data_IF_937391957488
#
_entry.id   IF_937391957488
#
_cell.length_a   1.000
_cell.length_b   1.000
_cell.length_c   1.000
_cell.angle_alpha   90.00
_cell.angle_beta   90.00
_cell.angle_gamma   90.00
#
_symmetry.space_group_name_H-M   'P 1'
#
loop_
_entity.id
_entity.type
_entity.pdbx_description
1 polymer ?
#
# COMPACT_ATOMS: atom_id res chain seq x y z
N UNK A 1 9.40 -2.41 -20.16
CA UNK A 1 9.19 -2.24 -21.44
C UNK A 1 9.32 -1.13 -22.32
N UNK A 2 9.60 -1.31 -22.99
CA UNK A 2 9.75 0.34 -23.99
C UNK A 2 9.09 -0.24 -25.31
N UNK A 3 8.53 1.38 -25.16
CA UNK A 3 7.18 2.00 -26.16
C UNK A 3 7.64 2.92 -27.38
N UNK A 4 7.98 1.62 -28.80
CA UNK A 4 8.77 2.58 -29.50
C UNK A 4 7.95 3.87 -30.27
N UNK A 5 8.47 4.70 -30.63
CA UNK A 5 7.81 6.01 -30.61
C UNK A 5 7.24 6.67 -29.91
N UNK A 6 6.68 6.52 -28.50
CA UNK A 6 5.38 6.84 -27.89
C UNK A 6 6.10 8.08 -27.60
N UNK A 7 6.90 9.00 -27.10
CA UNK A 7 7.18 10.31 -27.70
C UNK A 7 6.78 11.52 -28.87
N UNK A 8 6.29 10.54 -29.68
CA UNK A 8 6.15 11.10 -30.90
C UNK A 8 5.06 11.78 -31.25
N UNK A 9 4.87 13.06 -32.21
CA UNK A 9 3.53 14.04 -32.12
C UNK A 9 2.17 12.51 -32.40
N UNK A 10 2.46 12.27 -33.51
CA UNK A 10 1.40 11.18 -33.87
C UNK A 10 1.54 9.98 -33.25
N UNK A 11 2.03 9.43 -31.99
CA UNK A 11 2.56 8.06 -31.34
C UNK A 11 0.54 7.53 -31.13
N UNK A 12 0.73 6.18 -31.68
CA UNK A 12 -0.36 5.60 -31.23
C UNK A 12 -0.38 5.21 -29.65
N UNK A 13 0.56 5.43 -29.18
CA UNK A 13 0.85 5.73 -27.34
C UNK A 13 0.43 6.50 -26.70
N UNK A 14 0.44 7.73 -27.33
CA UNK A 14 0.06 8.85 -27.13
C UNK A 14 -1.56 8.78 -26.61
N UNK A 15 -2.33 9.08 -25.22
CA UNK A 15 -3.69 9.20 -24.60
C UNK A 15 -3.78 7.39 -24.70
N UNK A 16 -3.27 6.62 -24.54
CA UNK A 16 -3.24 5.59 -23.97
C UNK A 16 -2.61 4.78 -22.88
N UNK A 17 -1.17 5.33 -22.63
CA UNK A 17 -0.33 5.71 -21.71
C UNK A 17 -0.14 6.34 -20.86
N UNK A 18 -1.29 6.62 -20.23
CA UNK A 18 -0.90 7.21 -18.84
C UNK A 18 -1.27 6.74 -17.54
N UNK A 19 -0.97 7.03 -16.58
CA UNK A 19 -1.15 6.37 -15.17
C UNK A 19 -2.65 6.24 -14.92
N UNK A 20 -3.19 5.44 -14.08
CA UNK A 20 -4.58 5.42 -13.82
C UNK A 20 -5.25 4.93 -15.01
N UNK A 21 -4.75 4.49 -16.09
CA UNK A 21 -5.67 3.88 -16.65
C UNK A 21 -5.57 1.99 -17.09
N UNK A 22 -6.20 1.51 -17.00
CA UNK A 22 -6.17 0.24 -16.62
C UNK A 22 -5.87 -0.30 -18.23
N UNK A 23 -5.08 -1.15 -18.72
CA UNK A 23 -4.47 -1.67 -19.84
C UNK A 23 -4.09 -2.85 -20.35
N UNK A 24 -5.04 -3.57 -20.81
CA UNK A 24 -4.64 -4.87 -21.63
C UNK A 24 -3.02 -4.95 -22.73
N UNK A 25 -2.04 -5.23 -22.25
CA UNK A 25 -1.00 -5.22 -22.94
C UNK A 25 -0.32 -6.57 -23.25
N UNK A 26 0.37 -6.60 -24.47
CA UNK A 26 1.53 -7.44 -24.90
C UNK A 26 2.74 -6.87 -25.33
N UNK A 27 3.56 -7.91 -25.45
CA UNK A 27 4.66 -7.57 -25.21
C UNK A 27 5.67 -8.32 -25.69
N UNK A 28 7.29 -8.78 -25.83
CA UNK A 28 7.50 -9.22 -26.75
C UNK A 28 9.31 -8.89 -26.64
N UNK A 29 9.99 -9.91 -26.51
CA UNK A 29 11.61 -9.66 -25.99
C UNK A 29 12.57 -10.73 -24.92
N UNK A 30 13.43 -10.66 -24.86
CA UNK A 30 14.65 -11.57 -23.93
C UNK A 30 14.94 -10.81 -23.02
N UNK A 31 15.90 -11.30 -22.17
CA UNK A 31 16.71 -10.65 -20.90
C UNK A 31 15.92 -9.47 -20.37
N UNK A 32 16.36 -8.57 -20.27
CA UNK A 32 15.40 -7.25 -19.60
C UNK A 32 14.80 -6.42 -19.86
N UNK A 33 15.16 -6.85 -21.26
CA UNK A 33 14.99 -5.40 -22.13
C UNK A 33 13.44 -6.15 -23.17
N UNK A 34 12.21 -5.30 -22.91
CA UNK A 34 10.76 -5.96 -23.51
C UNK A 34 9.90 -5.19 -24.44
N UNK A 35 9.89 -4.98 -25.81
CA UNK A 35 9.52 -4.07 -26.45
C UNK A 35 8.09 -4.53 -26.24
N UNK A 36 6.85 -3.22 -25.98
CA UNK A 36 5.46 -3.43 -25.98
C UNK A 36 5.53 -2.75 -27.55
N UNK A 37 4.34 -4.21 -27.68
CA UNK A 37 3.27 -4.58 -29.12
C UNK A 37 2.13 -3.95 -28.99
N UNK A 38 1.16 -4.14 -27.96
CA UNK A 38 -0.05 -3.70 -27.90
C UNK A 38 -0.20 -2.89 -27.03
N UNK A 39 -1.31 -1.99 -26.57
CA UNK A 39 -1.65 -1.81 -25.29
C UNK A 39 -3.12 -0.75 -25.43
N UNK A 40 -3.83 -1.21 -25.12
CA UNK A 40 -5.99 -1.12 -24.95
C UNK A 40 -5.96 -0.70 -23.94
N UNK A 41 -6.84 -0.14 -23.77
CA UNK A 41 -7.49 0.35 -22.61
C UNK A 41 -8.77 -0.77 -22.16
N UNK A 42 -8.89 -1.72 -20.97
CA UNK A 42 -9.66 -2.20 -20.61
C UNK A 42 -10.92 -2.36 -19.91
N UNK A 43 -11.15 -0.58 -19.17
CA UNK A 43 -11.82 -0.25 -18.84
C UNK A 43 -11.98 1.05 -18.91
N UNK A 44 -12.73 1.91 -18.39
CA UNK A 44 -12.46 3.68 -18.73
C UNK A 44 -11.06 3.88 -17.26
N UNK A 45 -10.82 5.45 -17.96
CA UNK A 45 -9.52 5.63 -16.52
C UNK A 45 -10.34 6.04 -15.24
N UNK A 46 -9.20 5.98 -14.02
CA UNK A 46 -9.81 6.40 -12.98
C UNK A 46 -9.30 7.42 -12.85
N UNK A 47 -10.82 8.67 -12.52
CA UNK A 47 -10.98 9.87 -11.82
C UNK A 47 -10.82 10.46 -10.67
N UNK A 48 -9.41 10.45 -10.20
CA UNK A 48 -9.05 10.68 -8.77
C UNK A 48 -8.34 11.85 -8.88
N UNK A 49 -8.52 13.14 -8.02
CA UNK A 49 -8.42 14.28 -7.61
C UNK A 49 -7.98 14.32 -6.64
N UNK A 50 -7.61 15.82 -6.07
CA UNK A 50 -6.68 16.51 -4.85
C UNK A 50 -5.94 15.05 -3.83
N UNK A 51 -6.25 14.37 -2.96
CA UNK A 51 -5.49 14.30 -2.02
C UNK A 51 -5.45 12.67 -2.01
N UNK A 52 -6.72 11.99 -2.90
CA UNK A 52 -6.77 10.59 -3.80
C UNK A 52 -5.71 10.50 -4.87
N UNK A 53 -5.72 11.38 -5.49
CA UNK A 53 -4.61 11.21 -6.70
C UNK A 53 -3.06 11.25 -6.20
N UNK A 54 -2.90 12.16 -5.12
CA UNK A 54 -1.47 11.85 -4.42
C UNK A 54 -0.92 10.43 -3.37
N UNK A 55 -2.37 9.71 -2.90
CA UNK A 55 -2.60 8.52 -2.79
C UNK A 55 -2.01 7.52 -3.13
N UNK A 56 -3.19 7.35 -4.33
CA UNK A 56 -2.75 6.77 -5.78
C UNK A 56 -1.38 6.44 -6.22
N UNK A 57 -0.87 7.85 -6.03
CA UNK A 57 0.99 7.81 -6.44
C UNK A 57 1.97 7.39 -5.13
N UNK A 58 1.05 7.30 -3.98
CA UNK A 58 1.57 7.09 -2.77
C UNK A 58 1.86 5.29 -3.35
N UNK A 59 0.72 4.48 -3.49
CA UNK A 59 0.74 3.40 -3.93
C UNK A 59 1.51 2.95 -4.90
N UNK A 60 1.61 3.53 -5.82
CA UNK A 60 2.51 3.36 -7.27
C UNK A 60 4.01 2.83 -7.00
N UNK A 61 4.51 4.00 -5.91
CA UNK A 61 5.88 4.05 -5.65
C UNK A 61 6.10 3.23 -4.32
N UNK A 62 5.09 2.59 -3.70
CA UNK A 62 5.02 1.42 -3.12
C UNK A 62 5.63 0.10 -3.71
N UNK A 63 4.59 -0.31 -4.83
CA UNK A 63 4.57 -1.31 -5.65
C UNK A 63 5.91 -1.19 -6.36
N UNK A 64 6.38 -0.09 -7.00
CA UNK A 64 7.28 -0.10 -7.89
C UNK A 64 8.80 -0.43 -7.08
N UNK A 65 8.77 0.12 -5.97
CA UNK A 65 9.83 -0.18 -4.82
C UNK A 65 10.32 -1.54 -4.08
N UNK A 66 8.80 -1.88 -3.69
CA UNK A 66 9.19 -3.32 -2.84
C UNK A 66 8.66 -4.39 -3.59
N UNK A 67 8.33 -4.13 -4.51
CA UNK A 67 8.02 -5.73 -5.86
C UNK A 67 9.12 -6.12 -6.45
N UNK A 68 9.25 -7.46 -6.29
CA UNK A 68 10.51 -7.94 -7.22
C UNK A 68 9.91 -8.04 -9.11
N UNK A 69 10.69 -7.85 -9.64
CA UNK A 69 10.50 -7.46 -11.33
C UNK A 69 9.70 -9.03 -11.55
N UNK A 70 8.77 -9.27 -12.16
CA UNK A 70 8.09 -10.58 -12.92
C UNK A 70 8.01 -11.50 -12.10
N UNK A 71 7.74 -11.06 -10.49
CA UNK A 71 6.76 -11.90 -9.88
C UNK A 71 5.20 -11.49 -9.90
N UNK A 72 4.87 -12.65 -9.59
CA UNK A 72 3.16 -12.39 -10.51
C UNK A 72 2.78 -12.29 -8.65
N UNK A 73 1.97 -11.48 -8.82
CA UNK A 73 0.68 -11.13 -7.87
C UNK A 73 -0.76 -10.88 -8.06
N UNK A 74 -1.37 -11.79 -8.62
CA UNK A 74 -2.79 -11.33 -8.90
C UNK A 74 -3.95 -11.03 -8.45
N UNK A 75 -3.75 -11.11 -6.96
CA UNK A 75 -4.21 -10.53 -5.89
C UNK A 75 -4.16 -9.69 -5.65
N UNK A 76 -2.88 -9.07 -5.46
CA UNK A 76 -2.52 -7.84 -5.04
C UNK A 76 -2.65 -6.49 -6.09
N UNK A 77 -2.83 -7.33 -7.89
CA UNK A 77 -3.25 -6.39 -8.75
C UNK A 77 -4.82 -6.06 -8.53
N UNK A 78 -5.70 -6.96 -8.01
CA UNK A 78 -6.84 -6.73 -8.17
C UNK A 78 -7.32 -5.87 -6.98
N UNK A 79 -6.63 -5.91 -5.78
CA UNK A 79 -6.67 -5.19 -4.55
C UNK A 79 -6.12 -3.62 -5.17
N UNK A 80 -5.12 -3.72 -5.53
CA UNK A 80 -4.90 -2.07 -6.27
C UNK A 80 -6.10 -1.73 -7.09
N UNK A 81 -6.50 -2.27 -7.97
CA UNK A 81 -7.83 -1.87 -8.40
C UNK A 81 -9.17 -1.52 -8.15
N UNK A 82 -9.21 -2.16 -6.95
CA UNK A 82 -10.28 -1.94 -6.04
C UNK A 82 -9.99 -0.78 -5.15
N UNK A 83 -8.76 -0.55 -5.04
CA UNK A 83 -8.89 0.60 -4.10
C UNK A 83 -8.40 1.74 -5.19
N UNK A 84 -8.00 2.01 -6.46
CA UNK A 84 -8.29 2.91 -7.34
C UNK A 84 -9.49 3.45 -7.77
N UNK A 85 -10.20 2.35 -7.39
CA UNK A 85 -12.05 2.79 -7.54
C UNK A 85 -12.87 3.22 -6.32
N UNK A 86 -12.11 3.03 -5.22
CA UNK A 86 -12.28 3.58 -3.88
C UNK A 86 -12.49 5.06 -3.81
N UNK A 87 -10.74 5.62 -4.33
CA UNK A 87 -10.44 6.54 -4.65
C UNK A 87 -11.21 7.60 -5.51
N UNK A 88 -11.53 7.10 -6.81
CA UNK A 88 -12.06 7.59 -7.91
C UNK A 88 -13.38 8.13 -7.30
N UNK A 89 -14.58 6.99 -6.19
CA UNK A 89 -15.41 7.01 -6.15
C UNK A 89 -15.80 8.47 -4.41
N UNK A 90 -14.86 8.89 -4.72
CA UNK A 90 -14.45 9.77 -2.90
C UNK A 90 -14.70 9.27 -1.94
N UNK A 91 -13.70 8.08 -1.53
CA UNK A 91 -13.91 7.39 -0.07
C UNK A 91 -12.40 8.06 0.10
N UNK A 92 -12.53 8.29 1.65
CA UNK A 92 -11.27 8.95 2.43
C UNK A 92 -10.09 8.43 2.39
N UNK A 93 -8.94 9.18 1.50
CA UNK A 93 -7.89 8.23 1.08
C UNK A 93 -6.89 7.63 2.57
N UNK A 94 -7.14 8.23 3.75
CA UNK A 94 -6.23 7.64 4.84
C UNK A 94 -6.84 6.05 4.88
N UNK A 95 -8.03 6.05 4.74
CA UNK A 95 -8.33 4.32 4.82
C UNK A 95 -8.18 3.95 3.97
N UNK A 96 -8.38 4.37 2.35
CA UNK A 96 -8.15 3.57 1.49
C UNK A 96 -6.48 3.18 1.17
N UNK A 97 -6.24 3.88 1.99
CA UNK A 97 -4.09 3.71 1.96
C UNK A 97 -4.03 3.01 2.81
N UNK A 98 -4.54 2.76 4.52
CA UNK A 98 -4.50 1.74 5.29
C UNK A 98 -4.48 0.38 5.01
N UNK A 99 -5.85 0.24 4.61
CA UNK A 99 -6.50 -1.11 3.65
C UNK A 99 -5.43 -1.50 2.72
N UNK A 100 -4.53 -0.66 2.10
CA UNK A 100 -3.79 -1.24 1.00
C UNK A 100 -2.26 -1.53 1.46
N UNK A 101 -2.07 -1.05 2.31
CA UNK A 101 -1.03 -1.04 3.06
C UNK A 101 -0.57 -2.25 4.01
N UNK A 102 -1.37 -2.33 5.01
CA UNK A 102 -2.03 -4.15 5.12
C UNK A 102 -1.62 -5.06 4.24
N UNK A 103 -2.71 -4.74 3.36
CA UNK A 103 -2.49 -5.55 2.42
C UNK A 103 -1.09 -6.20 1.49
N UNK A 104 -0.63 -5.07 1.38
CA UNK A 104 0.88 -5.17 0.32
C UNK A 104 1.97 -5.52 1.66
N UNK A 105 1.74 -5.50 2.85
CA UNK A 105 2.72 -6.14 3.68
C UNK A 105 2.72 -7.54 4.01
N UNK A 106 1.60 -7.82 3.95
CA UNK A 106 1.32 -9.02 3.88
C UNK A 106 1.50 -10.01 2.21
N UNK A 107 1.71 -9.43 0.86
CA UNK A 107 2.05 -9.69 0.02
C UNK A 107 3.44 -9.78 -0.06
N UNK A 108 4.33 -9.02 0.53
CA UNK A 108 5.34 -8.77 0.63
C UNK A 108 6.05 -9.82 1.50
N UNK A 109 5.53 -10.23 2.43
CA UNK A 109 6.24 -11.45 3.08
C UNK A 109 6.74 -10.85 4.62
N UNK A 110 5.82 -9.59 5.09
CA UNK A 110 6.16 -8.95 6.19
C UNK A 110 4.42 -8.40 7.18
N UNK A 111 3.63 -9.47 6.47
CA UNK A 111 2.49 -9.31 7.51
C UNK A 111 2.43 -9.19 8.48
N UNK A 112 1.32 -8.47 9.20
CA UNK A 112 1.06 -8.28 10.81
C UNK A 112 1.01 -9.75 11.33
N UNK A 113 1.70 -10.04 12.89
CA UNK A 113 1.20 -10.82 13.47
C UNK A 113 0.33 -10.01 14.35
N UNK A 114 -0.76 -10.64 14.65
CA UNK A 114 -1.81 -10.14 15.18
C UNK A 114 -2.44 -11.05 15.84
N UNK A 115 -3.07 -12.24 15.06
CA UNK A 115 -4.04 -13.23 15.93
C UNK A 115 -3.65 -13.66 17.39
N UNK A 116 -2.47 -13.65 18.06
CA UNK A 116 -2.21 -13.97 19.65
C UNK A 116 -1.22 -12.81 19.71
N UNK A 117 -1.44 -13.18 21.60
CA UNK A 117 0.01 -12.27 22.07
C UNK A 117 1.27 -13.31 21.96
N UNK A 118 2.50 -12.63 22.33
CA UNK A 118 3.49 -13.30 22.03
C UNK A 118 3.59 -14.24 23.86
N UNK A 119 3.28 -13.75 24.60
CA UNK A 119 3.54 -14.28 26.14
C UNK A 119 2.90 -15.48 26.35
N UNK A 120 1.20 -15.47 25.87
CA UNK A 120 0.31 -16.37 26.45
C UNK A 120 -0.03 -17.07 25.04
N UNK A 121 0.32 -16.86 24.08
CA UNK A 121 -0.07 -17.26 22.95
C UNK A 121 -1.89 -17.50 22.30
N UNK A 122 -2.41 -16.53 23.13
CA UNK A 122 -4.06 -15.99 23.02
C UNK A 122 -4.35 -15.29 21.90
N UNK A 123 -5.44 -15.13 21.47
CA UNK A 123 -5.71 -14.24 21.31
C UNK A 123 -6.05 -12.98 22.16
N UNK A 124 -5.68 -11.67 21.12
CA UNK A 124 -5.40 -10.64 21.86
C UNK A 124 -6.78 -9.57 22.29
N UNK A 125 -6.21 -9.45 23.36
CA UNK A 125 -7.76 -8.92 24.49
C UNK A 125 -8.27 -7.61 24.01
N UNK A 126 -9.08 -7.23 23.88
CA UNK A 126 -9.53 -5.94 23.43
C UNK A 126 -9.17 -4.98 23.69
N UNK A 127 -9.38 -5.39 25.09
CA UNK A 127 -8.99 -3.84 26.33
C UNK A 127 -7.93 -3.89 26.81
N UNK A 128 -7.23 -5.03 26.44
CA UNK A 128 -5.56 -4.73 26.78
C UNK A 128 -4.52 -4.35 26.13
N UNK A 129 -3.57 -3.51 26.06
CA UNK A 129 -2.32 -2.59 25.68
C UNK A 129 -1.08 -4.00 25.89
N UNK A 130 -1.16 -3.42 24.59
CA UNK A 130 -0.06 -4.35 23.97
C UNK A 130 1.14 -3.34 23.31
N UNK A 131 2.79 -3.57 23.62
CA UNK A 131 3.45 -3.10 23.22
C UNK A 131 4.07 -4.02 21.98
N UNK A 132 3.95 -3.30 20.46
CA UNK A 132 3.82 -4.17 19.27
C UNK A 132 5.77 -3.90 18.82
N UNK A 133 5.87 -5.28 19.09
CA UNK A 133 7.76 -5.42 18.59
C UNK A 133 7.62 -6.04 17.12
N UNK A 134 8.49 -5.20 15.93
CA UNK A 134 8.58 -5.54 14.99
C UNK A 134 9.05 -7.14 14.86
N UNK A 135 8.67 -8.01 13.52
CA UNK A 135 9.10 -9.51 13.51
C UNK A 135 8.68 -10.14 14.40
N UNK A 136 8.37 -9.51 15.81
CA UNK A 136 7.35 -10.56 16.80
C UNK A 136 6.05 -10.68 17.20
N UNK A 137 5.85 -9.38 16.89
CA UNK A 137 4.25 -9.14 17.25
C UNK A 137 3.76 -8.85 19.13
N UNK A 138 2.55 -8.45 19.81
CA UNK A 138 2.52 -8.32 20.61
C UNK A 138 2.72 -8.67 21.40
N UNK A 139 3.10 -7.60 22.55
CA UNK A 139 3.79 -7.96 23.79
C UNK A 139 2.88 -7.41 25.32
N UNK A 140 2.12 -8.22 25.87
CA UNK A 140 1.12 -7.60 26.65
C UNK A 140 1.86 -6.65 27.22
N UNK A 141 1.74 -5.42 28.20
CA UNK A 141 2.31 -4.48 28.81
C UNK A 141 1.26 -3.73 29.77
N UNK A 142 1.85 -3.46 30.96
CA UNK A 142 1.13 -2.93 31.73
C UNK A 142 1.47 -1.18 31.65
N UNK A 143 0.26 -0.01 32.55
CA UNK A 143 0.53 1.71 31.56
C UNK A 143 2.49 1.81 31.49
N UNK A 144 2.91 1.43 32.61
CA UNK A 144 4.54 1.57 33.44
C UNK A 144 5.44 1.52 32.28
N UNK A 145 5.10 0.14 31.60
CA UNK A 145 6.26 -0.23 30.90
C UNK A 145 6.17 -0.12 29.53
N UNK A 146 5.53 0.63 29.29
CA UNK A 146 4.77 1.13 27.83
C UNK A 146 6.05 1.44 26.72
N UNK A 147 6.41 0.52 25.53
CA UNK A 147 7.20 1.48 24.51
C UNK A 147 6.62 2.43 23.66
N UNK A 148 7.45 2.60 22.34
CA UNK A 148 6.38 3.62 21.66
C UNK A 148 5.50 2.84 20.85
N UNK A 149 5.39 1.78 20.93
CA UNK A 149 4.76 1.35 19.55
C UNK A 149 3.21 0.31 20.22
N UNK A 150 3.03 0.99 21.41
CA UNK A 150 1.13 0.93 22.11
C UNK A 150 0.21 0.92 21.59
N UNK A 151 -0.80 -0.46 21.32
CA UNK A 151 -2.24 -0.16 21.18
C UNK A 151 -2.99 -0.78 21.93
N UNK A 152 -4.10 -0.88 21.88
CA UNK A 152 -5.53 -1.84 22.26
C UNK A 152 -5.21 -2.80 21.89
N UNK A 153 -5.83 -3.80 22.29
CA UNK A 153 -6.28 -5.27 21.65
C UNK A 153 -7.06 -5.10 20.63
N UNK A 154 -8.15 -4.28 20.26
CA UNK A 154 -8.99 -3.99 19.54
C UNK A 154 -8.09 -2.95 18.57
N UNK A 155 -7.39 -2.02 18.83
CA UNK A 155 -6.88 -1.67 17.97
C UNK A 155 -5.77 -2.51 16.54
N UNK A 156 -5.41 -3.60 17.21
CA UNK A 156 -4.09 -4.18 16.80
C UNK A 156 -5.32 -5.26 15.80
N UNK A 157 -6.09 -6.04 16.50
CA UNK A 157 -7.25 -6.65 15.45
C UNK A 157 -7.65 -6.05 14.00
N UNK A 158 -8.18 -4.67 14.79
CA UNK A 158 -8.85 -3.96 13.66
C UNK A 158 -8.15 -3.44 12.66
N UNK A 159 -6.75 -2.98 12.84
CA UNK A 159 -5.43 -3.23 11.55
C UNK A 159 -5.23 -4.34 10.96
N UNK A 160 -5.22 -5.70 11.54
CA UNK A 160 -4.67 -6.64 10.65
C UNK A 160 -5.66 -6.59 9.77
N UNK A 161 -7.14 -6.75 10.03
CA UNK A 161 -8.38 -7.01 9.32
C UNK A 161 -8.03 -5.61 7.79
N UNK A 162 -7.66 -4.75 8.46
CA UNK A 162 -7.51 -3.51 7.42
C UNK A 162 -9.29 -2.90 7.57
N UNK A 163 -9.73 -3.39 9.00
CA UNK A 163 -11.37 -2.40 9.43
C UNK A 163 -11.22 -1.24 10.31
N UNK A 164 -11.53 -0.10 9.80
CA UNK A 164 -11.49 1.11 10.92
C UNK A 164 -12.44 1.78 10.50
N UNK A 165 -12.80 2.15 11.96
CA UNK A 165 -14.50 2.51 12.21
C UNK A 165 -14.42 4.37 12.55
N UNK A 166 -12.88 4.51 12.72
CA UNK A 166 -12.54 5.80 13.72
C UNK A 166 -11.80 6.76 13.16
N UNK A 167 -10.99 7.82 13.27
CA UNK A 167 -10.08 8.29 12.68
C UNK A 167 -8.80 8.06 14.07
N UNK A 168 -9.01 7.43 15.18
CA UNK A 168 -8.44 7.10 16.08
C UNK A 168 -7.78 5.71 15.93
N UNK A 169 -8.33 5.09 15.00
CA UNK A 169 -7.94 3.95 14.63
C UNK A 169 -7.27 3.49 13.25
N UNK A 170 -7.37 4.41 12.57
CA UNK A 170 -6.58 5.02 11.37
C UNK A 170 -5.23 5.62 12.01
N UNK A 171 -5.31 6.61 12.71
CA UNK A 171 -4.06 7.19 13.45
C UNK A 171 -2.93 5.97 13.90
N UNK A 172 -3.23 5.09 14.65
CA UNK A 172 -3.01 4.11 14.81
C UNK A 172 -2.37 2.66 14.57
N UNK A 173 -3.20 2.45 13.15
CA UNK A 173 -2.71 2.18 12.23
C UNK A 173 -1.61 2.36 11.21
N UNK A 174 -1.58 3.88 10.86
CA UNK A 174 -0.25 4.61 10.65
C UNK A 174 1.01 4.81 11.60
N UNK A 175 0.38 4.90 12.78
CA UNK A 175 1.44 4.68 13.50
C UNK A 175 2.58 3.06 13.49
N UNK A 176 1.51 2.17 13.26
CA UNK A 176 2.07 0.99 13.54
C UNK A 176 2.74 0.15 12.13
N UNK A 177 1.86 0.56 10.97
CA UNK A 177 2.10 0.21 9.53
C UNK A 177 3.95 1.17 9.15
N UNK A 178 3.93 2.21 9.37
CA UNK A 178 4.64 3.56 9.09
C UNK A 178 6.41 2.26 9.31
N UNK A 179 6.44 2.64 10.27
CA UNK A 179 7.68 1.80 10.63
C UNK A 179 8.04 0.10 9.82
N UNK A 180 6.84 -0.53 9.46
CA UNK A 180 6.91 -1.55 9.21
C UNK A 180 7.25 -1.61 7.88
N UNK A 181 6.36 -0.71 7.04
CA UNK A 181 6.61 -0.12 5.50
C UNK A 181 8.77 0.24 5.59
N UNK A 182 8.90 1.11 6.72
CA UNK A 182 10.02 1.78 6.12
C UNK A 182 11.09 0.34 6.51
N UNK A 183 10.91 -0.34 7.21
CA UNK A 183 11.92 -1.55 7.18
C UNK A 183 11.66 -2.35 6.01
N UNK A 184 10.67 -3.08 5.49
CA UNK A 184 10.27 -3.28 4.56
C UNK A 184 11.17 -2.41 3.09
N UNK A 185 11.17 -1.08 3.29
CA UNK A 185 11.52 -0.60 2.17
C UNK A 185 13.53 -0.43 1.76
N UNK A 186 13.95 -1.01 3.33
CA UNK A 186 15.68 -1.35 3.53
C UNK A 186 16.17 0.17 3.46
N UNK A 187 15.18 1.35 4.04
CA UNK A 187 16.55 2.34 3.93
C UNK A 187 15.82 3.60 2.92
N UNK A 188 15.29 3.13 1.68
CA UNK A 188 14.68 3.80 0.51
C UNK A 188 13.60 4.91 1.07
N UNK A 189 14.04 5.98 0.71
CA UNK A 189 13.05 6.94 0.80
C UNK A 189 11.52 7.25 -0.35
N UNK A 190 10.95 7.52 -0.27
CA UNK A 190 9.63 7.86 -0.85
C UNK A 190 9.31 9.00 -1.48
N UNK A 191 9.56 9.39 -2.47
CA UNK A 191 9.43 11.05 -3.33
C UNK A 191 8.40 11.59 -2.53
N UNK A 192 7.14 10.86 -3.23
CA UNK A 192 5.42 10.75 -2.88
C UNK A 192 5.50 11.65 -1.61
N UNK A 193 6.32 10.97 -0.35
CA UNK A 193 5.93 11.41 0.83
C UNK A 193 6.37 13.00 0.91
N UNK A 194 7.90 13.33 0.64
CA UNK A 194 8.30 14.48 0.55
C UNK A 194 7.34 15.25 -0.26
N UNK A 195 6.84 15.46 -1.54
CA UNK A 195 5.94 16.36 -1.94
C UNK A 195 5.07 16.47 -1.24
N UNK A 196 4.33 15.61 -0.63
CA UNK A 196 3.07 15.51 0.20
C UNK A 196 3.08 16.44 1.22
N UNK A 197 4.52 16.52 1.82
CA UNK A 197 5.34 16.86 3.31
C UNK A 197 5.47 18.66 2.57
N UNK A 198 5.81 18.82 1.16
CA UNK A 198 5.72 20.18 0.84
C UNK A 198 4.51 20.75 0.69
N UNK A 199 3.40 20.34 0.19
CA UNK A 199 2.50 20.74 -0.16
C UNK A 199 1.43 21.13 1.06
N UNK A 200 1.65 20.46 2.17
CA UNK A 200 0.84 20.85 3.50
C UNK A 200 1.76 21.69 4.24
N UNK A 201 2.59 22.52 3.77
CA UNK A 201 3.76 23.46 4.12
C UNK A 201 3.03 24.94 3.53
#
# INVERSE_FOLDING_TARGET
LVANGARRPKSRWRGVLRPFQPLRVSWSGRGSLYTLRAAEPSSRSFDIGGMGLMSAYYMNELLITLMERRDAHPDLFAHYGAALDALASGEEPELVLRRFEVLLLGEVGYGLIVDADVVLQQPLAADRLYDYVPDRGPVPVDAEDAGDLVFSGADLTAIGCGEFESTAQLRNAKRLLRPLLNAALGGKTLRTREVLASMMR
#
